data_IF_001350056634
#
_entry.id   IF_001350056634
#
_cell.length_a   1.000
_cell.length_b   1.000
_cell.length_c   1.000
_cell.angle_alpha   90.00
_cell.angle_beta   90.00
_cell.angle_gamma   90.00
#
_symmetry.space_group_name_H-M   'P 1'
#
loop_
_entity.id
_entity.type
_entity.pdbx_description
1 polymer ?
#
# COMPACT_ATOMS: atom_id res chain seq x y z
N UNK A 1 27.43 9.77 -8.16
CA UNK A 1 26.45 10.51 -9.33
C UNK A 1 25.10 10.41 -9.30
N UNK A 2 24.97 11.63 -9.06
CA UNK A 2 23.36 11.65 -9.09
C UNK A 2 23.02 11.55 -10.72
N UNK A 3 22.40 9.56 -10.89
CA UNK A 3 21.77 9.63 -12.11
C UNK A 3 20.29 10.38 -11.84
N UNK A 4 19.83 11.50 -13.48
CA UNK A 4 18.86 12.05 -13.09
C UNK A 4 17.99 11.50 -13.71
N UNK A 5 16.65 10.67 -13.42
CA UNK A 5 15.41 9.82 -13.58
C UNK A 5 15.12 10.59 -15.09
N UNK A 6 15.02 10.28 -15.80
CA UNK A 6 14.68 10.81 -17.56
C UNK A 6 13.18 9.88 -17.44
N UNK A 7 12.37 10.82 -16.93
CA UNK A 7 11.16 10.74 -16.94
C UNK A 7 10.29 11.69 -18.08
N UNK A 8 9.54 11.38 -19.46
CA UNK A 8 9.21 12.14 -20.06
C UNK A 8 7.68 12.94 -19.91
N UNK A 9 7.91 14.57 -19.65
CA UNK A 9 6.44 15.35 -19.87
C UNK A 9 6.46 16.06 -18.18
N UNK A 10 6.59 16.91 -18.06
CA UNK A 10 7.05 18.23 -17.18
C UNK A 10 8.03 17.76 -16.23
N UNK A 11 9.18 18.84 -15.66
CA UNK A 11 9.81 18.58 -14.68
C UNK A 11 9.35 18.79 -13.40
N UNK A 12 9.03 17.30 -12.68
CA UNK A 12 8.78 17.40 -11.38
C UNK A 12 9.02 18.16 -10.56
N UNK A 13 7.77 19.00 -9.42
CA UNK A 13 8.54 19.98 -8.99
C UNK A 13 9.82 19.38 -8.03
N UNK A 14 10.09 20.79 -7.18
CA UNK A 14 11.43 19.96 -6.46
C UNK A 14 10.90 19.18 -5.33
N UNK A 15 9.74 19.93 -4.90
CA UNK A 15 9.19 19.25 -3.75
C UNK A 15 8.81 17.62 -3.55
N UNK A 16 8.14 17.50 -5.30
CA UNK A 16 7.90 15.89 -5.80
C UNK A 16 9.26 15.01 -5.99
N UNK A 17 10.75 15.56 -6.01
CA UNK A 17 11.61 14.84 -6.42
C UNK A 17 11.97 14.71 -4.88
N UNK A 18 12.07 15.81 -3.62
CA UNK A 18 12.54 15.37 -2.64
C UNK A 18 11.51 13.67 -1.80
N UNK A 19 10.01 14.26 -2.00
CA UNK A 19 9.79 12.79 -1.88
C UNK A 19 9.81 11.90 -2.11
N UNK A 20 9.90 11.41 -3.32
CA UNK A 20 10.57 10.29 -4.04
C UNK A 20 11.68 10.02 -3.28
N UNK A 21 12.59 10.87 -2.84
CA UNK A 21 13.75 10.11 -2.39
C UNK A 21 13.56 9.07 -1.36
N UNK A 22 12.08 9.72 -0.59
CA UNK A 22 12.25 8.82 0.73
C UNK A 22 11.84 7.18 0.47
N UNK A 23 11.36 6.97 -0.92
CA UNK A 23 11.15 5.34 -1.48
C UNK A 23 12.09 5.02 -2.19
N UNK A 24 12.76 5.78 -2.97
CA UNK A 24 13.39 5.60 -4.10
C UNK A 24 14.58 4.47 -4.00
N UNK A 25 15.10 4.50 -2.57
CA UNK A 25 15.45 3.11 -2.84
C UNK A 25 14.63 1.53 -2.58
N UNK A 26 13.62 1.80 -2.34
CA UNK A 26 13.07 0.76 -2.67
C UNK A 26 12.41 0.44 -3.85
N UNK A 27 12.43 1.41 -4.71
CA UNK A 27 11.91 1.93 -6.29
C UNK A 27 12.98 0.95 -7.14
N UNK A 28 13.92 1.38 -6.36
CA UNK A 28 15.38 1.29 -7.24
C UNK A 28 15.87 -0.62 -7.36
N UNK A 29 15.17 -1.05 -6.37
CA UNK A 29 14.84 -2.84 -6.48
C UNK A 29 14.23 -3.45 -7.40
N UNK A 30 13.21 -2.59 -7.77
CA UNK A 30 12.63 -2.94 -9.16
C UNK A 30 13.58 -3.52 -10.72
N UNK A 31 13.96 -4.44 -10.89
CA UNK A 31 14.72 -4.71 -12.08
C UNK A 31 14.18 -4.56 -13.11
N UNK A 32 12.62 -4.76 -13.58
CA UNK A 32 12.16 -4.64 -14.42
C UNK A 32 11.87 -3.33 -14.98
N UNK A 33 12.99 -2.83 -16.32
CA UNK A 33 12.31 -0.94 -16.52
C UNK A 33 10.65 -0.73 -16.19
N UNK A 34 10.06 -1.26 -17.25
CA UNK A 34 8.94 -1.43 -17.95
C UNK A 34 7.86 -0.89 -16.20
N UNK A 35 8.19 -1.92 -15.62
CA UNK A 35 7.55 -1.77 -13.84
C UNK A 35 8.02 -0.71 -13.24
N UNK A 36 9.46 -0.17 -13.11
CA UNK A 36 10.34 0.40 -12.49
C UNK A 36 9.60 2.13 -12.86
N UNK A 37 9.59 2.02 -14.55
CA UNK A 37 9.03 3.08 -14.97
C UNK A 37 7.82 3.77 -14.60
N UNK A 38 6.76 2.66 -14.44
CA UNK A 38 5.15 2.66 -13.89
C UNK A 38 5.13 3.21 -12.62
N UNK A 39 6.30 2.53 -11.85
CA UNK A 39 5.56 2.81 -10.05
C UNK A 39 6.39 4.60 -10.28
N UNK A 40 7.37 4.41 -10.70
CA UNK A 40 8.10 6.34 -10.97
C UNK A 40 7.08 7.56 -11.49
N UNK A 41 6.35 7.13 -12.47
CA UNK A 41 5.12 7.68 -13.11
C UNK A 41 3.48 7.64 -11.82
N UNK A 42 3.49 6.63 -11.57
CA UNK A 42 2.41 6.96 -10.20
C UNK A 42 2.89 7.69 -9.09
N UNK A 43 3.91 7.83 -8.44
CA UNK A 43 4.64 8.29 -7.47
C UNK A 43 5.01 10.09 -8.13
N UNK A 44 5.03 10.57 -9.35
CA UNK A 44 5.28 11.54 -9.51
C UNK A 44 4.12 12.37 -10.05
N UNK A 45 3.13 11.23 -9.58
CA UNK A 45 1.48 12.00 -9.55
C UNK A 45 0.11 11.94 -8.46
N UNK A 46 1.55 11.01 -7.35
CA UNK A 46 0.21 10.78 -5.92
C UNK A 46 0.40 12.48 -5.25
N UNK A 47 -0.96 12.25 -4.54
CA UNK A 47 -1.03 13.70 -3.71
C UNK A 47 0.18 13.31 -2.81
N UNK A 48 -0.08 14.74 -2.17
CA UNK A 48 1.23 15.64 -0.79
C UNK A 48 0.72 14.56 -0.14
N UNK A 49 -0.67 14.55 0.33
CA UNK A 49 -0.57 14.38 1.71
C UNK A 49 -0.43 12.19 1.93
N UNK A 50 -0.01 11.62 0.83
CA UNK A 50 0.79 10.24 1.27
C UNK A 50 2.03 10.35 1.59
N UNK A 51 2.45 11.80 1.52
CA UNK A 51 4.56 11.73 1.95
C UNK A 51 4.25 12.35 3.41
N UNK A 52 3.05 12.92 3.59
CA UNK A 52 2.94 13.06 5.60
C UNK A 52 2.06 12.43 6.36
N UNK A 53 1.20 11.62 5.99
CA UNK A 53 0.11 11.14 5.90
C UNK A 53 0.53 10.09 7.81
N UNK A 54 -0.08 9.88 8.57
CA UNK A 54 -0.34 8.78 9.56
C UNK A 54 -0.37 7.43 8.80
N UNK A 55 0.45 6.43 9.14
CA UNK A 55 0.11 4.67 8.53
C UNK A 55 -1.46 4.69 9.00
N UNK A 56 -1.95 5.39 10.40
CA UNK A 56 -3.63 5.14 11.29
C UNK A 56 -3.50 6.48 11.59
N UNK A 57 -5.48 6.61 11.04
CA UNK A 57 -5.91 7.29 11.82
C UNK A 57 -6.46 6.94 12.99
N UNK A 58 -6.48 6.38 13.36
CA UNK A 58 -6.90 5.46 14.53
C UNK A 58 -5.85 5.31 15.97
N UNK A 59 -4.14 4.73 15.51
CA UNK A 59 -3.18 4.46 16.31
C UNK A 59 -3.70 3.45 16.60
N UNK A 60 -5.11 2.23 16.44
CA UNK A 60 -5.19 1.36 17.63
C UNK A 60 -4.20 0.21 16.98
N UNK A 61 -4.04 -0.21 15.48
CA UNK A 61 -3.28 -1.32 15.04
C UNK A 61 -1.81 -1.22 15.08
N UNK A 62 -1.18 -0.10 14.71
CA UNK A 62 -0.08 0.20 13.64
C UNK A 62 0.92 0.48 15.25
N UNK A 63 2.17 0.68 14.81
CA UNK A 63 3.43 0.30 15.45
C UNK A 63 2.99 1.87 15.95
N UNK A 64 3.52 2.55 16.97
CA UNK A 64 3.48 3.75 17.55
C UNK A 64 4.04 4.82 16.65
N UNK A 65 5.23 4.51 15.89
CA UNK A 65 6.30 5.25 14.97
C UNK A 65 5.48 5.58 13.82
N UNK A 66 4.32 4.25 13.46
CA UNK A 66 3.72 4.93 12.65
C UNK A 66 2.75 5.78 12.39
N UNK A 67 2.21 6.44 13.63
CA UNK A 67 0.88 7.12 13.64
C UNK A 67 1.32 8.62 13.90
N UNK A 68 2.57 9.33 13.45
CA UNK A 68 2.72 10.48 13.18
C UNK A 68 3.12 11.25 11.62
N UNK A 69 3.69 12.11 11.91
CA UNK A 69 3.83 12.63 10.30
C UNK A 69 4.99 11.80 9.35
N UNK A 70 4.42 11.45 8.37
CA UNK A 70 5.32 10.08 7.19
C UNK A 70 5.34 9.14 7.70
N UNK A 71 4.10 8.97 8.63
CA UNK A 71 3.78 7.09 9.05
C UNK A 71 3.79 6.47 8.09
N UNK A 72 2.83 7.12 7.27
CA UNK A 72 2.37 6.22 6.16
C UNK A 72 3.77 5.41 5.27
N UNK A 73 4.65 6.37 4.97
CA UNK A 73 5.72 6.19 4.15
C UNK A 73 6.86 5.17 5.11
N UNK A 74 6.71 5.36 6.59
CA UNK A 74 7.16 4.24 7.13
C UNK A 74 6.69 2.74 7.04
N UNK A 75 5.06 2.62 7.18
CA UNK A 75 4.87 1.86 7.20
C UNK A 75 5.09 0.82 5.71
N UNK A 76 4.96 1.77 4.70
CA UNK A 76 5.88 1.11 3.19
C UNK A 76 7.28 0.56 3.30
N UNK A 77 7.83 1.06 3.62
CA UNK A 77 9.18 0.99 4.14
C UNK A 77 9.37 -0.24 5.03
N UNK A 78 8.56 -0.24 6.19
CA UNK A 78 8.52 -1.58 6.48
C UNK A 78 7.95 -3.08 5.73
N UNK A 79 7.03 -2.45 5.23
CA UNK A 79 6.57 -4.35 4.36
C UNK A 79 7.26 -4.50 2.94
N UNK A 80 8.48 -3.39 3.15
CA UNK A 80 9.01 -4.23 1.85
C UNK A 80 10.28 -5.23 2.29
N UNK A 81 10.39 -4.90 4.17
CA UNK A 81 11.19 -5.91 4.32
C UNK A 81 10.84 -7.64 4.26
N UNK A 82 9.33 -6.95 4.62
CA UNK A 82 8.11 -8.64 4.23
C UNK A 82 7.92 -8.76 3.02
N UNK A 83 7.91 -8.30 1.90
CA UNK A 83 7.66 -8.64 0.46
C UNK A 83 9.80 -9.31 0.29
N UNK A 84 10.39 -8.95 0.68
CA UNK A 84 11.48 -9.22 0.17
C UNK A 84 12.07 -10.60 0.82
N UNK A 85 11.22 -11.06 2.17
CA UNK A 85 11.43 -11.90 2.84
C UNK A 85 10.63 -13.11 2.32
N UNK A 86 9.54 -12.78 1.95
CA UNK A 86 8.32 -13.63 1.39
C UNK A 86 8.47 -13.93 0.07
N UNK A 87 9.01 -13.35 -1.09
CA UNK A 87 9.34 -13.47 -2.25
C UNK A 87 10.07 -13.85 -2.34
N UNK A 88 11.23 -14.57 -1.16
CA UNK A 88 12.96 -15.39 -1.48
C UNK A 88 12.46 -17.03 -1.00
N UNK A 89 11.25 -16.96 0.18
CA UNK A 89 10.78 -18.00 0.62
C UNK A 89 9.60 -18.90 0.01
N UNK A 90 9.27 -17.88 -1.05
CA UNK A 90 8.30 -18.45 -1.53
C UNK A 90 8.82 -18.81 -3.41
N UNK A 91 10.07 -18.15 -3.13
CA UNK A 91 10.64 -18.56 -4.64
C UNK A 91 10.53 -17.77 -5.95
N UNK A 92 10.02 -17.08 -5.70
CA UNK A 92 9.21 -15.85 -6.26
C UNK A 92 10.77 -15.81 -7.80
N UNK A 93 10.02 -15.65 -8.98
CA UNK A 93 10.97 -15.02 -10.17
C UNK A 93 10.92 -13.60 -10.24
N UNK A 94 12.38 -12.89 -10.51
CA UNK A 94 12.31 -11.56 -10.30
C UNK A 94 11.47 -10.78 -10.69
N UNK A 95 10.47 -11.50 -11.75
CA UNK A 95 9.19 -10.72 -12.51
C UNK A 95 8.42 -10.37 -11.23
N UNK A 96 7.74 -11.11 -10.61
CA UNK A 96 7.30 -11.58 -9.53
C UNK A 96 7.49 -10.57 -8.13
N UNK A 97 8.49 -10.39 -8.16
CA UNK A 97 9.30 -9.75 -7.09
C UNK A 97 8.54 -8.34 -7.24
N UNK A 98 9.44 -8.24 -8.88
CA UNK A 98 9.00 -7.07 -8.72
C UNK A 98 8.03 -6.19 -9.00
N UNK A 99 6.60 -7.18 -9.50
CA UNK A 99 5.10 -6.65 -9.50
C UNK A 99 4.89 -6.44 -7.98
N UNK A 100 4.90 -7.53 -6.91
CA UNK A 100 5.11 -7.26 -5.48
C UNK A 100 5.62 -5.90 -5.49
N UNK A 101 6.86 -5.47 -5.26
CA UNK A 101 7.59 -4.73 -4.93
C UNK A 101 6.62 -3.22 -5.65
N UNK A 102 6.04 -3.26 -6.37
CA UNK A 102 5.21 -1.80 -7.38
C UNK A 102 4.35 -1.87 -6.49
N UNK A 103 3.44 -2.80 -6.68
CA UNK A 103 1.82 -3.15 -6.02
C UNK A 103 1.91 -2.54 -4.37
N UNK A 104 3.30 -3.09 -3.74
CA UNK A 104 3.41 -2.99 -2.40
C UNK A 104 3.50 -1.46 -2.11
N UNK A 105 4.59 -1.09 -3.03
CA UNK A 105 4.40 0.46 -3.00
C UNK A 105 3.46 1.91 -2.71
N UNK A 106 2.40 1.44 -3.94
CA UNK A 106 1.59 2.05 -4.59
C UNK A 106 0.10 1.29 -3.93
N UNK A 107 -0.02 0.47 -2.92
CA UNK A 107 -1.31 0.18 -2.51
C UNK A 107 -2.30 1.34 -1.44
N UNK A 108 -1.34 2.20 -1.13
CA UNK A 108 -1.94 2.95 -0.05
C UNK A 108 -1.78 4.38 -0.67
N UNK A 109 -1.88 5.09 -2.42
CA UNK A 109 -1.34 5.95 -2.35
C UNK A 109 -2.84 6.51 -2.52
N UNK A 110 -3.59 6.39 -2.48
CA UNK A 110 -5.55 6.79 -2.67
C UNK A 110 -5.95 6.60 -1.40
N UNK A 111 -5.47 5.99 -0.20
CA UNK A 111 -6.17 5.97 1.34
C UNK A 111 -7.45 6.41 1.74
N UNK A 112 -7.35 7.86 1.39
CA UNK A 112 -8.33 8.48 1.65
C UNK A 112 -9.35 9.78 0.48
N UNK A 113 -8.70 8.57 -0.55
CA UNK A 113 -9.28 8.90 -2.01
C UNK A 113 -7.85 9.47 -2.99
N UNK A 114 -8.38 9.81 -4.01
CA UNK A 114 -7.38 10.45 -4.80
C UNK A 114 -6.68 11.62 -4.76
N UNK A 115 -7.63 12.61 -3.83
CA UNK A 115 -6.87 13.57 -3.74
C UNK A 115 -6.89 14.46 -2.23
N UNK A 116 -7.20 13.04 -1.54
CA UNK A 116 -7.09 12.46 -0.20
C UNK A 116 -8.40 14.05 0.41
N UNK A 117 -9.40 14.20 0.20
CA UNK A 117 -10.30 14.71 0.49
C UNK A 117 -11.06 14.86 1.70
N UNK A 118 -10.28 13.54 2.41
CA UNK A 118 -11.35 13.24 3.81
C UNK A 118 -10.15 12.80 4.51
N UNK A 119 -10.43 13.39 6.05
CA UNK A 119 -9.66 12.71 7.17
C UNK A 119 -9.44 11.52 7.58
N UNK A 120 -10.23 10.33 6.83
CA UNK A 120 -10.08 9.12 7.24
C UNK A 120 -9.79 8.41 6.39
N UNK A 121 -9.02 7.24 6.38
CA UNK A 121 -9.44 6.12 5.26
C UNK A 121 -10.53 5.72 4.42
N UNK A 122 -10.51 6.00 3.05
CA UNK A 122 -11.86 5.17 2.50
C UNK A 122 -11.75 3.51 2.47
N UNK A 123 -12.92 3.07 3.34
CA UNK A 123 -12.95 1.37 3.11
C UNK A 123 -12.48 0.65 2.12
N UNK A 124 -12.55 1.56 0.92
CA UNK A 124 -12.02 1.17 -0.72
C UNK A 124 -11.39 1.67 -1.41
N UNK A 125 -10.73 2.25 -0.39
CA UNK A 125 -9.27 2.85 -1.15
C UNK A 125 -8.13 1.71 -2.40
N UNK A 126 -8.31 0.49 -1.74
CA UNK A 126 -7.63 -0.56 -2.49
C UNK A 126 -8.02 -0.37 -4.09
N UNK A 127 -9.85 0.00 -4.35
CA UNK A 127 -10.15 -0.37 -5.26
C UNK A 127 -9.78 0.87 -5.95
N UNK A 128 -9.68 2.11 -5.63
CA UNK A 128 -9.93 3.39 -5.82
C UNK A 128 -8.21 3.61 -6.29
N UNK A 129 -7.05 3.56 -5.43
CA UNK A 129 -6.06 2.97 -5.88
C UNK A 129 -5.76 2.32 -7.42
N UNK A 130 -6.19 0.59 -7.31
CA UNK A 130 -6.09 0.20 -8.56
C UNK A 130 -6.69 0.51 -9.73
N UNK A 131 -8.34 1.56 -9.70
CA UNK A 131 -8.59 1.81 -10.81
C UNK A 131 -7.94 3.60 -11.13
N UNK A 132 -7.15 3.97 -10.26
CA UNK A 132 -6.67 5.17 -10.32
C UNK A 132 -4.87 4.78 -11.17
N UNK A 133 -4.56 3.54 -11.10
CA UNK A 133 -3.47 3.26 -11.55
C UNK A 133 -3.75 3.14 -13.29
N UNK A 134 -4.87 3.04 -13.82
CA UNK A 134 -5.47 2.41 -14.86
C UNK A 134 -4.78 3.81 -15.76
N UNK A 135 -4.42 5.13 -15.50
CA UNK A 135 -4.29 5.81 -16.38
C UNK A 135 -2.42 5.77 -16.99
N UNK A 136 -1.78 4.75 -16.27
CA UNK A 136 -0.38 4.85 -16.65
C UNK A 136 -0.35 3.46 -17.42
N UNK A 137 0.65 3.48 -18.23
CA UNK A 137 0.97 2.49 -19.04
C UNK A 137 2.32 1.43 -18.44
N UNK A 138 1.64 0.08 -18.88
CA UNK A 138 2.63 -0.92 -18.80
C UNK A 138 1.94 -2.06 -19.24
N UNK A 139 2.79 -2.82 -19.33
CA UNK A 139 2.19 -4.41 -19.77
C UNK A 139 1.05 -5.03 -19.09
N UNK A 140 0.11 -5.67 -20.39
CA UNK A 140 -1.42 -5.62 -19.61
C UNK A 140 -1.44 -6.69 -18.36
N UNK A 141 -0.42 -7.46 -18.35
CA UNK A 141 -0.05 -8.97 -17.68
C UNK A 141 0.53 -8.32 -16.46
N UNK A 142 1.37 -7.37 -16.26
CA UNK A 142 2.28 -6.98 -15.33
C UNK A 142 0.94 -6.04 -14.39
N UNK A 143 0.48 -5.27 -15.14
CA UNK A 143 -0.56 -4.36 -14.91
C UNK A 143 -2.00 -4.98 -14.23
N UNK A 144 -2.18 -6.06 -14.59
CA UNK A 144 -3.39 -6.56 -13.65
C UNK A 144 -2.93 -7.57 -12.11
N UNK A 145 -1.72 -7.80 -12.54
CA UNK A 145 -1.16 -8.46 -11.75
C UNK A 145 -0.90 -6.95 -9.94
N UNK A 146 -0.36 -6.43 -10.70
CA UNK A 146 0.04 -5.24 -10.06
C UNK A 146 -1.80 -4.59 -8.92
N UNK A 147 -2.72 -4.45 -9.99
CA UNK A 147 -3.92 -3.80 -10.08
C UNK A 147 -4.36 -4.56 -9.24
N UNK A 148 -4.36 -5.88 -9.05
CA UNK A 148 -5.11 -7.28 -8.20
C UNK A 148 -4.62 -7.00 -7.03
N UNK A 149 -3.04 -7.08 -7.24
CA UNK A 149 -2.95 -7.03 -5.62
C UNK A 149 -2.57 -4.98 -4.43
N UNK A 150 -2.57 -4.35 -5.66
CA UNK A 150 -3.31 -3.18 -5.02
C UNK A 150 -4.67 -3.13 -3.99
N UNK A 151 -5.67 -3.26 -5.31
CA UNK A 151 -7.35 -3.80 -4.60
C UNK A 151 -7.37 -4.71 -3.94
N UNK A 152 -6.82 -5.67 -3.19
CA UNK A 152 -6.94 -6.83 -2.57
C UNK A 152 -6.11 -7.17 -1.26
N UNK A 153 -5.24 -6.02 -1.01
CA UNK A 153 -4.19 -6.19 -0.30
C UNK A 153 -4.42 -5.90 1.32
N UNK A 154 -5.54 -5.36 1.47
CA UNK A 154 -6.31 -5.59 2.99
C UNK A 154 -7.28 -7.12 3.17
N UNK A 155 -7.04 -8.16 2.22
CA UNK A 155 -7.64 -9.66 2.38
C UNK A 155 -8.97 -9.26 3.05
N UNK A 156 -9.65 -9.65 4.29
CA UNK A 156 -10.36 -10.23 4.42
C UNK A 156 -11.64 -8.26 4.41
N UNK A 157 -10.68 -7.40 4.86
CA UNK A 157 -11.46 -6.14 4.89
C UNK A 157 -11.28 -5.35 3.35
N UNK A 158 -11.60 -5.98 2.77
CA UNK A 158 -11.42 -5.44 1.13
C UNK A 158 -13.00 -5.23 1.28
N UNK A 159 -13.43 -3.73 0.58
CA UNK A 159 -14.70 -3.38 0.58
C UNK A 159 -15.56 -3.28 -0.84
N UNK A 160 -15.94 -3.46 -1.82
CA UNK A 160 -16.49 -2.84 -2.93
C UNK A 160 -17.74 -1.74 -2.45
N UNK A 161 -18.37 -1.54 -1.31
CA UNK A 161 -19.13 -0.68 -0.80
C UNK A 161 -18.79 -0.45 0.49
N UNK A 162 -18.62 1.08 0.82
CA UNK A 162 -18.22 1.41 2.19
C UNK A 162 -19.06 1.24 3.34
N UNK A 163 -18.93 0.45 4.17
CA UNK A 163 -19.66 0.17 5.51
C UNK A 163 -20.81 1.92 5.59
N UNK A 164 -21.72 1.25 6.18
CA UNK A 164 -22.73 2.59 6.73
C UNK A 164 -23.22 2.13 7.83
N UNK A 165 -23.17 3.57 8.71
CA UNK A 165 -23.59 3.21 10.14
C UNK A 165 -25.24 3.73 10.38
N UNK A 166 -25.78 4.23 9.61
CA UNK A 166 -26.76 4.97 9.37
C UNK A 166 -28.00 3.75 8.98
N UNK A 167 -27.73 2.88 7.90
CA UNK A 167 -28.82 1.52 7.49
C UNK A 167 -27.96 0.66 7.23
N UNK A 168 -28.87 -0.78 7.17
CA UNK A 168 -28.00 -2.01 6.24
C UNK A 168 -27.85 -1.68 5.13
N UNK A 169 -27.23 -2.67 4.20
CA UNK A 169 -26.47 -2.79 3.25
C UNK A 169 -27.90 -2.85 2.54
N UNK A 170 -27.81 -2.50 1.00
CA UNK A 170 -29.24 -3.25 0.21
C UNK A 170 -28.77 -4.84 -0.34
N UNK A 171 -29.26 -5.70 -0.96
CA UNK A 171 -28.85 -6.90 -1.25
C UNK A 171 -27.98 -6.97 -2.46
N UNK A 172 -28.04 -6.27 -3.53
CA UNK A 172 -27.28 -6.18 -4.36
C UNK A 172 -25.16 -5.12 -3.97
N UNK A 173 -25.54 -4.62 -2.72
CA UNK A 173 -24.37 -3.91 -2.51
C UNK A 173 -23.72 -5.43 -1.65
N UNK A 174 -24.45 -5.76 -0.63
CA UNK A 174 -23.86 -6.81 -0.01
C UNK A 174 -23.33 -8.03 -0.77
N UNK A 175 -24.13 -8.64 -1.95
CA UNK A 175 -23.42 -9.11 -2.89
C UNK A 175 -22.47 -9.31 -3.50
N UNK A 176 -22.25 -7.23 -3.77
CA UNK A 176 -20.72 -6.96 -3.96
C UNK A 176 -19.56 -6.87 -3.19
N UNK A 177 -19.91 -6.61 -2.03
CA UNK A 177 -19.33 -6.61 -1.01
C UNK A 177 -18.57 -8.20 -0.77
N UNK A 178 -19.59 -9.31 -0.81
CA UNK A 178 -19.37 -10.83 -0.91
C UNK A 178 -18.50 -11.00 -1.80
N UNK A 179 -18.48 -10.88 -3.20
CA UNK A 179 -17.57 -11.01 -4.23
C UNK A 179 -16.32 -10.52 -3.92
N UNK A 180 -16.13 -8.88 -3.86
CA UNK A 180 -14.85 -8.50 -3.18
C UNK A 180 -14.50 -9.63 -2.57
N UNK A 181 -14.60 -9.89 -1.11
CA UNK A 181 -14.39 -10.56 -0.40
C UNK A 181 -13.87 -11.92 -0.81
N UNK A 182 -14.96 -12.63 -1.56
CA UNK A 182 -14.70 -13.95 -1.96
C UNK A 182 -13.28 -14.03 -2.63
N UNK A 183 -13.38 -12.79 -3.78
CA UNK A 183 -11.66 -13.06 -4.66
C UNK A 183 -11.12 -12.80 -3.74
N UNK A 184 -10.61 -11.68 -2.61
CA UNK A 184 -9.67 -11.50 -1.87
C UNK A 184 -9.53 -12.06 -1.15
N UNK A 185 -10.19 -13.15 -1.22
CA UNK A 185 -9.91 -14.43 -0.06
C UNK A 185 -8.81 -15.88 -1.01
N UNK A 186 -9.10 -15.49 -2.19
CA UNK A 186 -8.08 -16.59 -2.78
C UNK A 186 -7.10 -16.04 -3.71
N UNK A 187 -5.97 -15.38 -2.79
CA UNK A 187 -4.94 -14.62 -3.39
C UNK A 187 -4.39 -15.09 -4.88
N UNK A 188 -3.23 -14.73 -5.67
CA UNK A 188 -2.47 -15.04 -6.45
C UNK A 188 -1.01 -14.99 -5.39
N UNK A 189 0.01 -15.65 -5.80
CA UNK A 189 1.25 -15.42 -5.21
C UNK A 189 1.71 -14.01 -4.66
N UNK A 190 1.63 -13.26 -5.82
CA UNK A 190 1.71 -11.75 -5.65
C UNK A 190 0.89 -11.10 -5.04
N UNK A 191 -0.45 -11.23 -5.10
CA UNK A 191 -1.77 -10.46 -4.11
C UNK A 191 -1.81 -11.34 -2.76
N UNK A 192 -0.83 -12.50 -2.19
CA UNK A 192 -0.32 -13.07 -1.45
C UNK A 192 0.50 -12.51 -0.62
N UNK A 193 2.15 -12.03 -1.00
CA UNK A 193 2.99 -11.06 -0.85
C UNK A 193 2.58 -9.89 -0.27
N UNK A 194 1.71 -9.13 -0.70
CA UNK A 194 1.37 -8.24 -0.69
C UNK A 194 0.07 -7.65 0.58
N UNK A 195 -0.71 -8.82 0.94
CA UNK A 195 -1.44 -9.33 2.02
C UNK A 195 -0.87 -9.23 3.42
N UNK A 196 0.12 -10.13 2.86
CA UNK A 196 0.73 -10.42 4.02
C UNK A 196 1.96 -8.79 4.51
N UNK A 197 2.15 -8.43 4.21
CA UNK A 197 3.38 -7.48 4.02
C UNK A 197 2.61 -6.24 4.36
N UNK A 198 1.18 -6.12 4.11
CA UNK A 198 0.40 -4.98 4.85
C UNK A 198 -0.12 -5.46 6.03
N UNK A 199 -0.60 -6.81 6.18
CA UNK A 199 -0.85 -6.94 7.53
C UNK A 199 0.27 -7.07 8.77
N UNK A 200 1.38 -7.63 8.65
CA UNK A 200 2.31 -7.51 9.23
C UNK A 200 2.83 -5.95 9.65
N UNK A 201 3.27 -5.21 8.80
CA UNK A 201 3.57 -3.98 9.02
C UNK A 201 2.37 -3.37 9.55
N UNK A 202 1.18 -3.09 9.60
CA UNK A 202 0.21 -2.89 10.26
C UNK A 202 0.33 -3.46 11.82
N UNK A 203 0.87 -4.17 12.32
CA UNK A 203 0.41 -4.64 13.67
C UNK A 203 1.84 -3.69 14.76
N UNK A 204 1.14 -3.59 15.54
CA UNK A 204 1.80 -3.71 16.91
C UNK A 204 3.18 -4.18 17.25
N UNK A 205 3.13 -5.27 16.80
CA UNK A 205 4.26 -6.46 16.95
C UNK A 205 5.60 -6.34 16.09
N UNK A 206 5.22 -5.52 15.50
CA UNK A 206 6.44 -5.00 14.22
C UNK A 206 6.79 -3.45 14.62
N UNK A 207 6.80 -3.49 15.80
CA UNK A 207 7.72 -2.06 16.38
C UNK A 207 9.03 -2.36 16.50
N UNK A 208 9.85 -1.07 15.77
CA UNK A 208 10.87 -1.35 16.44
C UNK A 208 11.81 -0.53 17.55
N UNK A 209 10.67 0.00 17.84
CA UNK A 209 11.25 0.84 19.23
C UNK A 209 11.35 -0.13 20.18
N UNK A 210 12.86 0.20 21.14
CA UNK A 210 13.33 -0.90 22.22
C UNK A 210 12.16 -0.50 23.50
N UNK A 211 11.62 -1.36 23.59
CA UNK A 211 10.16 -1.61 25.31
C UNK A 211 9.29 -1.22 24.95
N UNK A 212 9.06 -1.13 23.51
CA UNK A 212 7.52 -1.10 23.13
C UNK A 212 7.15 -2.21 22.65
N UNK A 213 8.15 -3.83 22.14
CA UNK A 213 7.72 -5.01 21.63
C UNK A 213 7.26 -5.85 22.75
N UNK A 214 6.93 -5.15 24.47
CA UNK A 214 6.43 -6.23 25.56
C UNK A 214 5.76 -5.03 26.20
N UNK A 215 4.55 -6.01 26.17
CA UNK A 215 3.63 -5.91 27.03
C UNK A 215 3.53 -5.89 28.36
N UNK A 216 3.93 -4.32 28.68
CA UNK A 216 3.69 -3.81 30.28
C UNK A 216 2.24 -4.28 30.33
N UNK A 217 1.32 -4.79 30.87
CA UNK A 217 -0.29 -5.03 31.19
C UNK A 217 0.14 -4.25 32.25
N UNK A 218 -0.12 -3.25 32.17
CA UNK A 218 -0.81 -3.19 33.75
C UNK A 218 -2.26 -3.77 33.87
N UNK A 219 -2.21 -4.77 34.39
CA UNK A 219 -3.20 -5.62 35.24
C UNK A 219 -3.92 -4.24 35.89
N UNK A 220 -4.67 -4.09 35.18
CA UNK A 220 -5.91 -3.64 35.80
C UNK A 220 -6.74 -4.10 37.20
N UNK A 221 -6.19 -4.04 38.07
CA UNK A 221 -6.15 -4.01 39.49
C UNK A 221 -7.64 -2.93 39.40
N UNK A 222 -8.42 -3.69 39.60
CA UNK A 222 -10.49 -3.19 40.21
C UNK A 222 -11.02 -2.69 39.32
#
# INVERSE_FOLDING_TARGET
MKEKLKVKNSELSEATTESLRLIQKEVEKIVSKDIKDFTYQAFGEVDENFWIAPASSSGKYHPPEDNGEGGLVRHVIKGMAVIEQYARRARFSQRELDEATSAFLLHDTCKNGIVWTTPKTDYTHGLIASEWLEKFDLEPAAKVAIQNAVRFHMAPWCYAVSPYEDRPYTKEEMNKNLDELTRAMYPTRVEKAVQEADYWSSRQSMSYFPGVAVDIRHDADR
#
